data_IF_029088314789
#
_entry.id   IF_029088314789
#
_cell.length_a   1.000
_cell.length_b   1.000
_cell.length_c   1.000
_cell.angle_alpha   90.00
_cell.angle_beta   90.00
_cell.angle_gamma   90.00
#
_symmetry.space_group_name_H-M   'P 1'
#
loop_
_entity.id
_entity.type
_entity.pdbx_description
1 polymer ?
#
# COMPACT_ATOMS: atom_id res chain seq x y z
N UNK A 1 6.92 4.37 12.37
CA UNK A 1 8.06 3.20 11.76
C UNK A 1 9.32 2.87 11.10
N UNK A 2 10.07 2.26 11.33
CA UNK A 2 11.51 1.87 10.68
C UNK A 2 11.19 1.59 9.76
N UNK A 3 12.74 1.95 8.69
CA UNK A 3 12.51 1.20 7.20
C UNK A 3 12.44 -0.22 7.09
N UNK A 4 12.96 -1.10 7.89
CA UNK A 4 12.95 -2.91 7.88
C UNK A 4 11.55 -3.28 7.59
N UNK A 5 10.49 -2.98 9.04
CA UNK A 5 9.04 -3.14 8.86
C UNK A 5 8.57 -2.84 7.87
N UNK A 6 8.72 -1.79 7.41
CA UNK A 6 8.25 -1.33 5.56
C UNK A 6 8.54 -1.94 4.65
N UNK A 7 9.59 -2.40 4.51
CA UNK A 7 10.32 -3.72 3.60
C UNK A 7 9.03 -4.59 3.43
N UNK A 8 9.32 -5.36 4.51
CA UNK A 8 8.38 -6.79 5.34
C UNK A 8 7.17 -6.70 4.57
N UNK A 9 6.49 -5.11 5.15
CA UNK A 9 4.75 -5.08 5.19
C UNK A 9 4.24 -4.94 3.38
N UNK A 10 5.49 -4.35 2.66
CA UNK A 10 5.94 -3.81 1.47
C UNK A 10 5.46 -5.49 0.41
N UNK A 11 6.09 -6.31 0.84
CA UNK A 11 7.21 -7.37 0.27
C UNK A 11 5.82 -8.75 0.64
N UNK A 12 5.13 -8.58 1.91
CA UNK A 12 3.84 -9.30 2.21
C UNK A 12 2.90 -8.99 1.56
N UNK A 13 2.68 -7.82 1.21
CA UNK A 13 1.28 -7.63 1.11
C UNK A 13 1.00 -6.63 -0.62
N UNK A 14 2.45 -6.02 -0.80
CA UNK A 14 2.26 -5.20 -1.97
C UNK A 14 2.80 -5.92 -3.26
N UNK A 15 3.63 -6.36 -3.18
CA UNK A 15 4.43 -7.31 -4.32
C UNK A 15 4.39 -8.51 -4.61
N UNK A 16 2.97 -9.08 -4.30
CA UNK A 16 2.35 -10.16 -4.70
C UNK A 16 1.25 -9.57 -5.44
N UNK A 17 0.80 -8.41 -5.03
CA UNK A 17 -0.42 -7.91 -5.94
C UNK A 17 0.41 -7.34 -7.52
N UNK A 18 1.72 -6.73 -7.56
CA UNK A 18 2.25 -7.04 -8.84
C UNK A 18 3.12 -7.39 -9.51
N UNK A 19 2.73 -8.31 -10.47
CA UNK A 19 3.62 -9.47 -11.17
C UNK A 19 5.20 -8.63 -11.10
N UNK A 20 5.88 -9.36 -11.37
CA UNK A 20 7.25 -9.23 -11.68
C UNK A 20 7.66 -7.92 -11.18
N UNK A 21 7.78 -7.21 -9.73
CA UNK A 21 8.00 -5.99 -9.16
C UNK A 21 9.06 -7.08 -7.87
N UNK A 22 9.57 -6.19 -7.84
CA UNK A 22 10.60 -6.08 -6.30
C UNK A 22 11.44 -4.86 -5.94
N UNK A 23 11.09 -4.80 -4.35
CA UNK A 23 11.73 -3.65 -3.63
C UNK A 23 13.42 -3.78 -3.93
N UNK A 24 13.68 -2.40 -4.50
CA UNK A 24 14.85 -1.69 -4.94
C UNK A 24 15.78 -0.87 -3.69
N UNK A 25 16.33 0.18 -4.09
CA UNK A 25 16.96 0.81 -3.18
C UNK A 25 15.78 1.44 -1.81
N UNK A 26 17.04 2.40 -0.95
CA UNK A 26 16.02 2.97 -0.08
C UNK A 26 16.63 4.03 -0.35
N UNK A 27 15.87 5.32 -0.79
CA UNK A 27 16.46 6.81 -0.82
C UNK A 27 15.69 8.05 0.25
N UNK A 28 16.63 9.07 0.69
CA UNK A 28 15.88 9.85 1.30
C UNK A 28 14.77 10.79 0.92
N UNK A 29 13.61 10.51 1.89
CA UNK A 29 12.48 11.47 1.32
C UNK A 29 12.50 12.82 1.98
N UNK A 30 11.82 14.07 1.68
CA UNK A 30 11.42 15.15 2.43
C UNK A 30 10.37 15.13 2.17
N UNK A 31 9.36 16.15 3.28
CA UNK A 31 8.03 16.11 3.58
C UNK A 31 7.21 16.60 2.78
N UNK A 32 7.72 17.33 1.61
CA UNK A 32 7.16 17.59 0.41
C UNK A 32 6.79 16.63 -0.88
N UNK A 33 7.79 15.70 -0.56
CA UNK A 33 7.38 14.30 -1.75
C UNK A 33 5.90 13.54 -1.38
N UNK A 34 5.50 13.57 -2.51
CA UNK A 34 4.24 12.52 -2.53
C UNK A 34 4.40 11.14 -2.03
N UNK A 35 3.47 10.34 -1.42
CA UNK A 35 3.96 9.16 -0.92
C UNK A 35 3.96 8.36 -1.84
N UNK A 36 3.48 8.19 -2.96
CA UNK A 36 3.94 7.27 -4.63
C UNK A 36 4.40 8.00 -5.59
N UNK A 37 5.59 8.23 -5.81
CA UNK A 37 5.65 9.13 -7.17
C UNK A 37 6.53 8.22 -8.41
N UNK A 38 6.64 8.43 -9.60
CA UNK A 38 7.33 7.82 -10.66
C UNK A 38 9.53 8.34 -9.83
N UNK A 39 10.20 7.52 -10.09
CA UNK A 39 11.27 7.68 -10.36
C UNK A 39 11.33 8.09 -11.77
N UNK A 40 10.97 6.84 -12.82
CA UNK A 40 11.27 6.71 -14.11
C UNK A 40 10.00 6.11 -14.03
N UNK A 41 9.42 5.37 -15.51
CA UNK A 41 8.39 4.81 -16.21
C UNK A 41 8.88 3.03 -15.21
N UNK A 42 9.43 2.40 -14.90
CA UNK A 42 10.07 1.44 -14.39
C UNK A 42 10.16 0.96 -13.28
N UNK A 43 9.56 2.69 -12.28
CA UNK A 43 10.10 2.78 -10.70
C UNK A 43 9.48 3.21 -10.07
N UNK A 44 8.61 3.34 -9.09
CA UNK A 44 7.74 3.70 -8.44
C UNK A 44 8.70 3.98 -6.90
N UNK A 45 8.68 5.06 -6.19
CA UNK A 45 9.15 5.59 -4.78
C UNK A 45 7.79 5.92 -3.86
N UNK A 46 8.28 4.94 -2.66
CA UNK A 46 7.04 4.52 -1.77
C UNK A 46 7.43 5.49 -0.53
N UNK A 47 6.83 6.18 0.05
CA UNK A 47 6.94 6.50 1.27
C UNK A 47 5.78 5.86 2.70
N UNK A 48 6.11 5.34 3.34
CA UNK A 48 5.21 4.74 4.73
C UNK A 48 4.60 6.08 5.07
N UNK A 49 4.55 7.21 5.87
CA UNK A 49 4.04 8.29 5.55
C UNK A 49 5.09 9.73 5.61
N UNK A 50 3.45 10.81 5.65
CA UNK A 50 4.24 11.91 4.84
C UNK A 50 5.39 12.30 5.51
N UNK A 51 5.36 12.31 7.02
CA UNK A 51 7.12 12.58 7.64
C UNK A 51 8.01 11.74 7.78
N UNK A 52 8.00 10.37 6.70
CA UNK A 52 9.08 9.88 6.63
C UNK A 52 10.03 10.42 6.21
N UNK A 53 11.21 9.95 6.68
CA UNK A 53 12.55 10.55 5.82
C UNK A 53 12.92 9.94 4.82
N UNK A 54 12.51 8.96 4.80
CA UNK A 54 13.22 7.84 3.55
C UNK A 54 11.62 7.36 2.73
N UNK A 55 12.35 7.13 1.43
CA UNK A 55 11.27 6.09 0.45
C UNK A 55 11.86 4.76 -0.35
N UNK A 56 11.04 3.90 -0.42
CA UNK A 56 11.48 2.49 -0.92
C UNK A 56 11.38 2.65 -2.05
N UNK A 57 11.95 1.96 -3.13
CA UNK A 57 11.84 1.71 -4.62
C UNK A 57 10.80 0.55 -5.08
N UNK A 58 9.87 1.17 -5.60
CA UNK A 58 9.48 -0.51 -6.23
C UNK A 58 10.13 -0.34 -7.72
N UNK A 59 10.80 -1.64 -8.24
CA UNK A 59 10.93 -1.87 -9.49
C UNK A 59 10.53 -2.99 -10.14
N UNK A 60 10.58 -2.77 -11.66
CA UNK A 60 10.09 -3.62 -12.39
C UNK A 60 10.86 -3.93 -14.00
N UNK A 61 10.97 -4.84 -14.34
CA UNK A 61 11.72 -4.94 -15.59
C UNK A 61 10.90 -3.77 -16.96
N UNK A 62 9.34 -3.79 -16.80
CA UNK A 62 8.29 -2.73 -17.65
C UNK A 62 8.29 -1.49 -17.10
N UNK A 63 7.68 -1.08 -17.89
CA UNK A 63 7.35 0.48 -17.52
C UNK A 63 5.86 0.40 -16.46
N UNK A 64 5.80 1.26 -15.42
CA UNK A 64 4.26 0.90 -14.34
C UNK A 64 3.19 1.72 -15.27
N UNK A 65 2.10 1.15 -15.69
CA UNK A 65 1.04 1.65 -16.05
C UNK A 65 0.36 3.06 -15.25
N UNK A 66 -0.17 4.29 -15.86
CA UNK A 66 -0.61 4.77 -14.73
C UNK A 66 -1.73 4.42 -13.78
N UNK A 67 -2.24 2.88 -14.05
CA UNK A 67 -3.38 2.42 -13.18
C UNK A 67 -2.77 1.52 -11.81
N UNK A 68 -1.65 1.19 -12.27
CA UNK A 68 -0.88 0.42 -11.54
C UNK A 68 -0.40 1.33 -10.13
N UNK A 69 0.07 2.73 -10.73
CA UNK A 69 0.69 3.30 -9.65
C UNK A 69 -0.89 3.94 -8.94
N UNK A 70 -2.25 4.00 -9.45
CA UNK A 70 -3.02 4.26 -8.67
C UNK A 70 -3.41 3.34 -7.65
N UNK A 71 -2.97 1.95 -7.78
CA UNK A 71 -3.55 1.05 -6.79
C UNK A 71 -2.43 0.75 -6.29
N UNK A 72 -1.13 1.04 -5.90
CA UNK A 72 0.17 1.56 -5.32
C UNK A 72 0.11 2.59 -4.68
N UNK A 73 -0.72 3.65 -4.98
CA UNK A 73 -0.60 4.83 -4.41
C UNK A 73 -2.48 4.35 -3.31
N UNK A 74 -3.66 4.07 -3.88
CA UNK A 74 -4.68 3.68 -2.53
C UNK A 74 -3.90 2.86 -1.73
N UNK A 75 -2.97 1.68 -1.69
CA UNK A 75 -2.87 0.71 -1.17
C UNK A 75 -1.69 1.86 0.43
N UNK A 76 -0.73 2.55 -0.22
CA UNK A 76 0.22 2.88 0.50
C UNK A 76 -0.28 4.10 1.41
N UNK A 77 -1.56 4.70 0.59
CA UNK A 77 -2.61 6.00 1.16
C UNK A 77 -3.33 4.71 2.59
N UNK A 78 -3.61 3.96 2.26
CA UNK A 78 -4.43 3.58 3.53
C UNK A 78 -3.81 2.78 4.28
N UNK A 79 -2.51 2.30 3.92
CA UNK A 79 -0.73 2.06 4.91
C UNK A 79 -0.61 3.42 6.24
N UNK A 80 -0.70 4.28 4.89
CA UNK A 80 -0.47 5.64 6.19
C UNK A 80 -1.52 6.02 7.10
N UNK A 81 -3.05 5.53 6.84
CA UNK A 81 -3.74 5.66 7.64
C UNK A 81 -4.14 4.99 8.87
N UNK A 82 -2.89 3.49 8.82
CA UNK A 82 -3.28 2.53 9.87
C UNK A 82 -1.70 2.57 10.62
N UNK A 83 -0.71 2.98 9.91
CA UNK A 83 0.69 3.36 10.28
C UNK A 83 0.69 4.06 12.16
N UNK A 84 -0.08 4.55 12.70
CA UNK A 84 -0.15 5.22 13.83
C UNK A 84 -0.78 3.94 14.59
N UNK A 85 -0.83 3.18 13.97
CA UNK A 85 -1.53 1.98 15.14
C UNK A 85 -0.61 0.69 15.11
N UNK A 86 0.37 1.16 14.85
CA UNK A 86 1.46 -0.38 15.27
C UNK A 86 1.67 -1.16 16.73
N UNK A 87 1.11 -0.11 17.76
CA UNK A 87 0.70 -0.74 19.11
C UNK A 87 -0.40 -1.85 18.86
N UNK A 88 -1.70 -1.73 18.46
CA UNK A 88 -2.70 -2.08 18.21
C UNK A 88 -2.86 -3.65 17.95
N UNK A 89 -3.54 -4.22 19.00
CA UNK A 89 -3.71 -5.50 18.18
C UNK A 89 -4.28 -6.14 17.30
N UNK A 90 -5.32 -5.05 16.95
CA UNK A 90 -5.41 -4.73 15.66
C UNK A 90 -4.81 -4.75 14.25
N UNK A 91 -3.46 -4.31 14.29
CA UNK A 91 -3.02 -3.70 13.29
C UNK A 91 -2.70 -4.98 12.24
N UNK A 92 -2.22 -6.45 12.74
CA UNK A 92 -2.05 -7.18 11.92
C UNK A 92 -3.34 -7.48 10.88
N UNK A 93 -4.99 -7.58 11.79
CA UNK A 93 -5.94 -7.35 10.89
C UNK A 93 -6.26 -6.43 9.81
N UNK A 94 -5.82 -5.25 10.57
CA UNK A 94 -5.75 -4.13 9.33
C UNK A 94 -5.23 -4.15 8.31
N UNK A 95 -3.79 -4.35 8.82
CA UNK A 95 -2.83 -4.58 7.62
C UNK A 95 -3.03 -5.74 6.66
N UNK A 96 -3.85 -6.93 6.95
CA UNK A 96 -4.39 -8.17 6.02
C UNK A 96 -5.46 -7.73 4.95
N UNK A 97 -6.64 -6.60 5.92
CA UNK A 97 -7.75 -5.70 4.54
C UNK A 97 -6.91 -4.97 4.21
N UNK A 98 -5.59 -4.48 4.04
CA UNK A 98 -5.30 -3.07 2.98
C UNK A 98 -5.65 -3.38 1.88
N UNK A 99 -4.85 -4.96 1.29
CA UNK A 99 -4.73 -5.18 0.14
C UNK A 99 -6.28 -4.80 -0.55
N UNK A 100 -7.38 -5.91 -0.04
CA UNK A 100 -8.23 -5.76 -0.19
C UNK A 100 -9.22 -4.60 -0.39
N UNK A 101 -8.92 -3.42 0.25
CA UNK A 101 -9.39 -2.50 0.71
C UNK A 101 -8.73 -1.40 -0.59
N UNK A 102 -7.53 -1.52 -0.96
CA UNK A 102 -7.12 -0.99 -2.10
C UNK A 102 -7.81 -1.57 -3.70
N UNK A 103 -7.50 -3.27 -3.58
CA UNK A 103 -8.53 -3.45 -4.40
C UNK A 103 -10.21 -3.08 -5.02
N UNK A 104 -10.60 -3.17 -3.47
CA UNK A 104 -12.24 -2.07 -3.56
C UNK A 104 -12.33 -0.84 -3.86
N UNK A 105 -10.85 0.10 -3.66
CA UNK A 105 -11.46 1.05 -4.13
C UNK A 105 -10.98 1.37 -5.76
N UNK A 106 -10.22 0.38 -6.02
CA UNK A 106 -9.44 0.53 -7.28
C UNK A 106 -10.42 0.16 -8.49
N UNK A 107 -11.39 -0.60 -7.82
CA UNK A 107 -12.47 -1.35 -9.09
C UNK A 107 -13.54 0.24 -9.49
N UNK A 108 -13.92 0.13 -10.45
CA UNK A 108 -14.71 0.77 -10.73
C UNK A 108 -16.07 1.03 -10.10
N UNK A 109 -17.21 1.90 -9.79
CA UNK A 109 -18.44 1.60 -8.86
C UNK A 109 -19.10 1.09 -9.76
N UNK A 110 -19.41 -0.41 -9.68
CA UNK A 110 -20.10 -1.67 -10.11
C UNK A 110 -20.85 -2.60 -8.76
N UNK A 111 -21.84 -3.32 -9.03
CA UNK A 111 -22.17 -3.96 -7.58
C UNK A 111 -21.05 -5.23 -7.18
N UNK A 112 -20.17 -5.23 -8.30
CA UNK A 112 -18.09 -5.91 -7.50
C UNK A 112 -18.04 -5.42 -6.69
N UNK A 113 -18.07 -3.90 -6.75
CA UNK A 113 -17.03 -3.07 -5.33
C UNK A 113 -17.87 -3.25 -4.71
N UNK A 114 -19.10 -2.72 -4.41
CA UNK A 114 -20.63 -2.84 -2.87
C UNK A 114 -20.19 -4.51 -2.35
N UNK A 115 -20.16 -5.12 -3.26
CA UNK A 115 -20.18 -6.91 -2.57
C UNK A 115 -18.75 -7.11 -1.79
N UNK A 116 -17.80 -6.65 -2.52
CA UNK A 116 -16.46 -6.70 -1.77
C UNK A 116 -16.32 -5.97 -0.79
N UNK A 117 -17.25 -4.48 -0.88
CA UNK A 117 -16.95 -3.39 0.24
C UNK A 117 -17.26 -4.02 1.43
N UNK A 118 -18.64 -4.57 1.36
CA UNK A 118 -19.21 -4.75 2.54
C UNK A 118 -18.72 -6.05 2.81
N UNK A 119 -18.45 -7.32 2.13
CA UNK A 119 -17.29 -8.55 2.62
C UNK A 119 -16.23 -8.08 3.18
N UNK A 120 -15.55 -6.88 3.07
CA UNK A 120 -14.47 -6.10 4.11
C UNK A 120 -15.34 -5.97 5.37
N UNK A 121 -16.24 -5.05 5.00
CA UNK A 121 -16.75 -4.71 6.90
C UNK A 121 -17.49 -5.37 7.48
N UNK A 122 -18.14 -6.60 6.52
CA UNK A 122 -18.67 -7.69 7.41
C UNK A 122 -17.50 -8.66 8.67
N UNK A 123 -16.42 -8.61 7.91
CA UNK A 123 -15.28 -9.36 8.97
C UNK A 123 -14.69 -8.51 10.06
N UNK A 124 -15.53 -7.02 10.52
CA UNK A 124 -15.33 -7.09 11.78
C UNK A 124 -16.38 -7.84 12.46
N UNK A 125 -15.92 -8.58 13.29
CA UNK A 125 -16.01 -9.79 14.26
C UNK A 125 -17.27 -9.55 15.00
N UNK A 126 -18.27 -10.54 15.11
CA UNK A 126 -19.65 -10.81 16.26
C UNK A 126 -18.58 -10.64 17.65
N UNK A 127 -18.98 -9.43 18.20
CA UNK A 127 -18.42 -9.29 19.65
C UNK A 127 -19.25 -10.55 20.45
N UNK A 128 -17.85 -11.51 20.96
CA UNK A 128 -18.26 -12.42 21.69
C UNK A 128 -16.93 -11.96 22.66
#
# INVERSE_FOLDING_TARGET
MQEEAFRDLLTEHLVPMLAGTALGKTRPAKSTHALVAYEHPCALLMKPVKTARYRVELVRSQAFLPEEKRLVTLFVEGFAGVAGQEQTPYFRDLMAALPRRAISQFLPASRGRAALAEAIEGFVLPAV
#
